data_IF_765034857052
#
_entry.id   IF_765034857052
#
_cell.length_a   1.000
_cell.length_b   1.000
_cell.length_c   1.000
_cell.angle_alpha   90.00
_cell.angle_beta   90.00
_cell.angle_gamma   90.00
#
_symmetry.space_group_name_H-M   'P 1'
#
loop_
_entity.id
_entity.type
_entity.pdbx_description
1 polymer ?
#
# COMPACT_ATOMS: atom_id res chain seq x y z
N UNK A 1 -3.03 10.92 -6.84
CA UNK A 1 -2.42 9.71 -6.45
C UNK A 1 -3.37 9.66 -4.84
N UNK A 2 -4.06 8.40 -5.24
CA UNK A 2 -4.87 8.15 -3.82
C UNK A 2 -3.89 7.56 -2.84
N UNK A 3 -4.14 7.53 -1.66
CA UNK A 3 -3.91 7.42 -0.26
C UNK A 3 -4.65 6.65 0.71
N UNK A 4 -3.98 5.85 1.64
CA UNK A 4 -4.61 5.41 2.67
C UNK A 4 -4.01 5.60 3.81
N UNK A 5 -4.50 5.56 5.07
CA UNK A 5 -3.91 5.99 6.32
C UNK A 5 -4.00 5.21 7.35
N UNK A 6 -3.45 4.79 7.86
CA UNK A 6 -3.29 3.28 8.70
C UNK A 6 -3.21 3.54 10.24
N UNK A 7 -2.48 4.94 10.40
CA UNK A 7 -3.23 5.65 11.51
C UNK A 7 -4.18 5.19 12.61
N UNK A 8 -3.42 4.41 13.77
CA UNK A 8 -4.80 3.72 14.65
C UNK A 8 -5.23 2.70 14.76
N UNK A 9 -5.04 1.87 13.29
CA UNK A 9 -5.77 0.36 13.04
C UNK A 9 -4.72 -0.54 13.27
N UNK A 10 -5.67 -1.35 14.25
CA UNK A 10 -4.45 -2.56 14.81
C UNK A 10 -3.70 -3.66 13.01
N UNK A 11 -3.51 -4.24 13.21
CA UNK A 11 -2.37 -5.35 12.55
C UNK A 11 -3.22 -5.68 11.77
N UNK A 12 -4.55 -6.61 12.38
CA UNK A 12 -5.85 -7.41 11.38
C UNK A 12 -6.20 -6.59 10.78
N UNK A 13 -6.72 -5.64 11.14
CA UNK A 13 -7.52 -4.15 10.16
C UNK A 13 -6.98 -4.04 9.31
N UNK A 14 -5.53 -3.15 9.87
CA UNK A 14 -4.82 -2.82 8.74
C UNK A 14 -4.54 -3.89 7.46
N UNK A 15 -4.27 -4.80 7.59
CA UNK A 15 -4.25 -5.89 6.39
C UNK A 15 -5.26 -5.57 5.64
N UNK A 16 -6.40 -5.82 6.09
CA UNK A 16 -7.47 -6.14 5.50
C UNK A 16 -7.73 -4.83 4.66
N UNK A 17 -7.22 -3.76 5.43
CA UNK A 17 -7.43 -2.05 4.71
C UNK A 17 -6.81 -2.48 3.13
N UNK A 18 -5.41 -2.57 3.90
CA UNK A 18 -4.24 -2.22 2.53
C UNK A 18 -4.86 -3.00 1.42
N UNK A 19 -4.79 -4.54 1.71
CA UNK A 19 -5.31 -5.29 0.51
C UNK A 19 -6.32 -4.81 -0.29
N UNK A 20 -7.48 -4.57 0.48
CA UNK A 20 -8.68 -3.77 -0.41
C UNK A 20 -8.43 -2.53 -1.15
N UNK A 21 -7.63 -1.72 -0.95
CA UNK A 21 -6.86 -0.46 -1.05
C UNK A 21 -6.15 -0.80 -2.16
N UNK A 22 -5.10 -1.65 -2.25
CA UNK A 22 -4.29 -1.68 -3.50
C UNK A 22 -5.17 -2.33 -4.31
N UNK A 23 -6.29 -3.23 -4.51
CA UNK A 23 -7.30 -4.12 -5.12
C UNK A 23 -8.13 -2.49 -5.81
N UNK A 24 -8.83 -1.71 -5.36
CA UNK A 24 -9.23 -0.75 -6.09
C UNK A 24 -8.27 0.12 -6.70
N UNK A 25 -7.21 0.23 -5.99
CA UNK A 25 -6.24 1.39 -7.29
C UNK A 25 -5.79 0.37 -8.32
N UNK A 26 -5.77 -0.22 -8.16
CA UNK A 26 -5.50 -1.27 -9.36
C UNK A 26 -6.23 -1.55 -10.27
N UNK A 27 -7.47 -1.72 -10.01
CA UNK A 27 -9.01 -1.83 -10.95
C UNK A 27 -9.16 -0.61 -11.15
N UNK A 28 -9.08 0.75 -10.88
CA UNK A 28 -9.04 2.23 -11.14
C UNK A 28 -8.54 2.43 -12.41
N UNK A 29 -7.23 1.76 -12.34
CA UNK A 29 -6.19 2.36 -13.12
C UNK A 29 -5.39 3.25 -12.92
N UNK A 30 -5.06 3.25 -11.46
CA UNK A 30 -3.85 4.32 -11.01
C UNK A 30 -2.82 3.27 -11.16
N UNK A 31 -1.46 3.96 -11.39
CA UNK A 31 -0.10 3.72 -11.53
C UNK A 31 0.40 3.87 -9.99
N UNK A 32 0.35 4.56 -9.38
CA UNK A 32 0.68 4.96 -7.56
C UNK A 32 -0.36 5.21 -6.74
N UNK A 33 -0.12 4.61 -5.52
CA UNK A 33 -0.88 4.91 -4.63
C UNK A 33 0.32 5.07 -3.72
N UNK A 34 -0.30 5.65 -2.25
CA UNK A 34 0.29 5.92 -0.92
C UNK A 34 -0.35 5.14 0.15
N UNK A 35 1.03 4.43 0.83
CA UNK A 35 -0.29 3.96 2.10
C UNK A 35 0.55 4.84 3.33
N UNK A 36 0.13 5.02 4.12
CA UNK A 36 0.03 6.09 5.43
C UNK A 36 0.49 5.27 7.05
N UNK A 37 1.51 4.66 7.23
CA UNK A 37 1.38 4.10 8.24
C UNK A 37 1.94 4.68 9.77
N UNK A 38 2.45 5.66 9.43
CA UNK A 38 3.12 6.11 10.70
C UNK A 38 4.68 5.68 10.96
N UNK A 39 4.88 5.68 12.32
CA UNK A 39 6.12 4.96 12.75
C UNK A 39 5.35 3.69 13.58
N UNK A 40 6.48 2.67 13.46
CA UNK A 40 5.84 1.55 14.85
C UNK A 40 6.28 0.37 13.67
N UNK A 41 5.87 -1.15 14.41
CA UNK A 41 5.75 -2.25 14.41
C UNK A 41 5.11 -2.68 13.17
N UNK A 42 4.36 -1.72 12.62
CA UNK A 42 3.22 -1.41 11.49
C UNK A 42 4.25 -1.73 10.34
N UNK A 43 5.31 -1.13 10.36
CA UNK A 43 5.77 -0.28 9.62
C UNK A 43 6.62 -1.59 8.65
N UNK A 44 6.63 -2.82 9.43
CA UNK A 44 7.56 -3.92 9.03
C UNK A 44 6.69 -4.47 8.22
N UNK A 45 5.35 -5.13 9.57
CA UNK A 45 4.37 -5.69 8.62
C UNK A 45 3.83 -4.91 6.96
N UNK A 46 4.14 -3.92 6.71
CA UNK A 46 3.04 -3.32 5.59
C UNK A 46 4.51 -3.19 4.36
N UNK A 47 5.81 -3.15 4.49
CA UNK A 47 6.70 -4.55 3.82
C UNK A 47 6.37 -5.22 3.06
N UNK A 48 6.23 -6.02 3.95
CA UNK A 48 5.94 -7.53 4.23
C UNK A 48 4.77 -8.17 3.41
N UNK A 49 4.04 -7.53 3.53
CA UNK A 49 2.56 -7.25 2.43
C UNK A 49 2.78 -6.82 1.38
N UNK A 50 3.37 -5.35 1.08
CA UNK A 50 3.52 -5.50 -0.61
C UNK A 50 4.42 -6.12 -0.97
N UNK A 51 5.51 -6.60 -0.42
CA UNK A 51 6.32 -7.75 -1.45
C UNK A 51 5.23 -9.06 -1.75
N UNK A 52 4.76 -9.38 -0.90
CA UNK A 52 3.63 -10.40 -0.75
C UNK A 52 2.53 -10.07 -2.10
N UNK A 53 1.87 -9.08 -2.34
CA UNK A 53 0.99 -8.55 -3.30
C UNK A 53 1.44 -8.75 -4.43
N UNK A 54 0.15 -9.28 -5.15
CA UNK A 54 1.03 -9.30 -6.79
C UNK A 54 0.64 -8.03 -7.59
N UNK A 55 0.15 -7.44 -7.26
CA UNK A 55 -0.40 -6.26 -7.59
C UNK A 55 1.05 -5.27 -7.67
N UNK A 56 1.33 -5.45 -6.67
CA UNK A 56 2.75 -4.22 -6.36
C UNK A 56 4.03 -4.71 -7.37
N UNK A 57 4.18 -3.62 -8.28
CA UNK A 57 5.32 -4.05 -9.29
C UNK A 57 6.92 -3.38 -7.83
N UNK A 58 6.48 -2.25 -7.20
CA UNK A 58 7.52 -1.41 -6.03
C UNK A 58 7.16 -0.81 -5.39
N UNK A 59 7.89 -0.26 -4.51
CA UNK A 59 7.66 0.64 -3.37
C UNK A 59 8.83 0.82 -2.88
N UNK A 60 8.47 2.42 -2.34
CA UNK A 60 9.82 2.83 -1.83
C UNK A 60 9.03 3.37 -0.69
N UNK A 61 10.35 3.86 0.81
CA UNK A 61 9.51 4.46 1.86
C UNK A 61 9.98 6.28 1.62
N UNK A 62 8.86 6.84 1.49
CA UNK A 62 8.86 8.50 1.56
C UNK A 62 9.92 9.33 2.64
N UNK A 63 10.27 10.01 1.95
CA UNK A 63 11.13 10.92 3.00
C UNK A 63 10.42 11.22 4.69
N UNK A 64 9.62 11.51 4.64
CA UNK A 64 8.58 11.33 6.08
C UNK A 64 8.59 10.08 6.85
N UNK A 65 9.25 8.93 6.31
CA UNK A 65 9.54 7.53 7.07
C UNK A 65 8.40 6.83 7.29
N UNK A 66 6.81 7.83 7.48
CA UNK A 66 5.88 7.40 8.02
C UNK A 66 4.72 7.00 6.73
N UNK A 67 5.57 7.25 5.73
CA UNK A 67 4.42 6.53 3.80
C UNK A 67 5.07 5.99 3.44
N UNK A 68 4.52 4.64 2.30
CA UNK A 68 5.44 4.35 1.36
C UNK A 68 4.35 4.98 -0.21
N UNK A 69 5.49 5.13 -0.94
CA UNK A 69 4.93 5.22 -2.23
C UNK A 69 4.94 3.79 -3.02
N UNK A 70 3.53 3.68 -3.38
CA UNK A 70 3.51 2.03 -4.14
C UNK A 70 3.40 2.23 -5.30
N UNK A 71 4.01 1.44 -6.05
CA UNK A 71 4.03 1.30 -7.93
C UNK A 71 2.97 0.71 -8.00
N UNK A 72 1.99 0.50 -8.94
CA UNK A 72 1.21 -0.84 -8.84
C UNK A 72 1.58 -1.58 -10.52
N UNK A 73 1.44 -2.93 -10.74
CA UNK A 73 1.36 -3.24 -11.94
C UNK A 73 0.62 -2.59 -12.88
N UNK A 74 0.40 -2.41 -14.50
CA UNK A 74 -0.03 -2.40 -15.58
C UNK A 74 -1.29 -3.62 -15.31
N UNK A 75 -2.35 -2.65 -15.19
CA UNK A 75 -3.60 -3.67 -15.49
C UNK A 75 -3.83 -4.22 -17.18
N UNK A 76 -3.96 -5.56 -17.42
CA UNK A 76 -3.69 -6.29 -18.54
C UNK A 76 -5.46 -5.21 -19.64
N UNK A 77 -4.87 -4.86 -20.45
CA UNK A 77 -6.69 -4.28 -21.09
C UNK A 77 -6.02 -5.37 -22.28
N UNK A 78 -7.41 -6.19 -22.17
CA UNK A 78 -7.90 -7.45 -23.62
C UNK A 78 -8.62 -6.31 -24.77
#
# INVERSE_FOLDING_TARGET
>A
MPSIDLHGFHIHEAWKKVANFINECYYGNYTYCRVICGQGEIKTEIEHWLVLNDKVREFRLERTQGSYKVKLIKRKTT
#
